data_IF_762341182948
#
_entry.id   IF_762341182948
#
_cell.length_a   1.000
_cell.length_b   1.000
_cell.length_c   1.000
_cell.angle_alpha   90.00
_cell.angle_beta   90.00
_cell.angle_gamma   90.00
#
_symmetry.space_group_name_H-M   'P 1'
#
loop_
_entity.id
_entity.type
_entity.pdbx_description
1 polymer ?
#
# COMPACT_ATOMS: atom_id res chain seq x y z
N UNK A 1 -29.32 20.71 13.89
CA UNK A 1 -28.27 20.14 14.16
C UNK A 1 -27.21 19.68 12.95
N UNK A 2 -25.71 20.10 13.64
CA UNK A 2 -24.85 19.60 12.62
C UNK A 2 -24.42 18.13 12.42
N UNK A 3 -24.84 17.03 11.62
CA UNK A 3 -24.34 16.12 11.81
C UNK A 3 -23.01 16.35 11.32
N UNK A 4 -22.10 15.30 12.76
CA UNK A 4 -20.96 15.27 12.65
C UNK A 4 -20.69 14.59 11.88
N UNK A 5 -19.65 15.02 10.74
CA UNK A 5 -18.91 13.71 9.24
C UNK A 5 -18.37 13.06 10.32
N UNK A 6 -18.30 11.90 9.96
CA UNK A 6 -17.74 10.28 10.36
C UNK A 6 -16.42 10.02 9.00
N UNK A 7 -15.29 9.99 9.79
CA UNK A 7 -14.53 9.78 8.89
C UNK A 7 -13.81 8.19 8.70
N UNK A 8 -13.47 8.14 7.79
CA UNK A 8 -13.49 6.50 7.71
C UNK A 8 -12.27 5.73 6.78
N UNK A 9 -11.35 4.71 7.18
CA UNK A 9 -10.67 3.77 6.43
C UNK A 9 -11.24 2.71 5.08
N UNK A 10 -10.85 2.02 4.18
CA UNK A 10 -11.32 1.13 3.84
C UNK A 10 -10.19 -0.22 3.58
N UNK A 11 -10.44 -1.08 3.57
CA UNK A 11 -8.76 -2.23 3.27
C UNK A 11 -9.29 -1.89 1.66
N UNK A 12 -8.06 -2.37 1.26
CA UNK A 12 -8.08 -2.24 -0.53
C UNK A 12 -7.88 -3.53 -1.05
N UNK A 13 -7.87 -4.56 0.15
CA UNK A 13 -8.06 -6.01 -0.33
C UNK A 13 -9.91 -6.80 0.10
N UNK A 14 -10.82 -6.73 1.27
CA UNK A 14 -11.50 -6.82 1.22
C UNK A 14 -12.60 -5.86 1.68
N UNK A 15 -12.47 -4.41 1.25
CA UNK A 15 -13.46 -3.57 1.56
C UNK A 15 -13.87 -3.20 2.72
N UNK A 16 -13.44 -3.66 3.68
CA UNK A 16 -14.20 -3.81 4.73
C UNK A 16 -13.54 -2.09 5.23
N UNK A 17 -14.79 -1.26 5.81
CA UNK A 17 -14.84 0.17 5.87
C UNK A 17 -14.56 -0.04 7.87
N UNK A 18 -13.53 1.42 8.17
CA UNK A 18 -13.92 1.34 9.63
C UNK A 18 -13.48 3.28 9.93
N UNK A 19 -14.58 2.61 10.32
CA UNK A 19 -14.83 4.41 11.67
C UNK A 19 -13.23 4.43 12.49
N UNK A 20 -12.42 5.45 12.02
CA UNK A 20 -11.42 6.45 12.66
C UNK A 20 -10.77 7.78 12.70
N UNK A 21 -10.66 8.26 13.49
CA UNK A 21 -10.41 9.75 13.25
C UNK A 21 -9.37 10.43 13.31
N UNK A 22 -8.75 11.45 12.79
CA UNK A 22 -7.70 12.07 12.27
C UNK A 22 -6.22 11.25 13.79
N UNK A 23 -6.74 11.61 14.83
CA UNK A 23 -5.95 11.75 16.12
C UNK A 23 -5.85 10.18 15.86
N UNK A 24 -6.57 9.32 16.36
CA UNK A 24 -6.39 7.70 16.12
C UNK A 24 -5.51 7.42 15.21
N UNK A 25 -4.67 7.86 14.27
CA UNK A 25 -3.98 8.08 13.30
C UNK A 25 -2.13 8.62 13.80
N UNK A 26 -2.56 9.91 14.57
CA UNK A 26 -1.91 10.23 14.43
C UNK A 26 -0.72 11.51 13.68
N UNK A 27 0.17 12.31 13.87
CA UNK A 27 0.41 13.54 12.85
C UNK A 27 1.02 12.63 11.79
N UNK A 28 1.93 11.66 11.76
CA UNK A 28 2.72 11.12 10.63
C UNK A 28 1.80 9.72 10.36
N UNK A 29 0.38 9.42 10.28
CA UNK A 29 0.39 8.73 10.20
C UNK A 29 0.31 7.17 10.83
N UNK A 30 0.00 5.73 10.54
CA UNK A 30 -0.23 4.45 10.77
C UNK A 30 -0.15 3.75 10.26
N UNK A 31 0.57 2.73 10.44
CA UNK A 31 0.62 1.01 10.02
C UNK A 31 -0.63 0.56 10.72
N UNK A 32 -2.31 0.27 9.77
CA UNK A 32 -3.12 -0.39 10.15
C UNK A 32 -3.18 -1.61 9.54
N UNK A 33 -3.80 -2.83 10.32
CA UNK A 33 -4.09 -3.88 10.18
C UNK A 33 -5.67 -4.25 9.91
N UNK A 34 -6.06 -4.65 9.02
CA UNK A 34 -7.42 -5.47 8.44
C UNK A 34 -7.90 -6.27 9.61
N UNK A 35 -8.89 -6.14 9.99
CA UNK A 35 -9.46 -7.35 11.33
C UNK A 35 -9.95 -8.34 10.26
N UNK A 36 -10.69 -8.08 8.84
CA UNK A 36 -11.38 -8.90 8.04
C UNK A 36 -10.32 -10.02 7.49
N UNK A 37 -9.05 -9.76 7.21
CA UNK A 37 -8.41 -10.21 5.87
C UNK A 37 -6.80 -10.18 6.23
N UNK A 38 -6.55 -9.20 7.15
CA UNK A 38 -4.93 -9.46 7.94
C UNK A 38 -4.34 -7.82 6.89
N UNK A 39 -5.11 -7.48 5.32
CA UNK A 39 -3.84 -6.99 5.14
C UNK A 39 -3.57 -5.71 5.68
N UNK A 40 -2.58 -5.58 5.20
CA UNK A 40 -1.68 -4.01 6.16
C UNK A 40 -1.30 -3.47 5.19
N UNK A 41 -1.68 -1.68 5.65
CA UNK A 41 -1.71 -0.71 5.03
C UNK A 41 -0.92 1.03 5.72
N UNK A 42 -0.39 1.63 5.04
CA UNK A 42 -0.12 2.76 5.81
C UNK A 42 -1.56 3.99 5.50
N UNK A 43 -1.85 4.35 6.75
CA UNK A 43 -3.04 4.77 6.42
C UNK A 43 -3.00 6.36 7.22
N UNK A 44 -2.44 7.78 6.44
CA UNK A 44 -2.34 8.84 6.98
C UNK A 44 -3.29 9.85 7.42
N UNK A 45 -3.98 10.92 7.83
CA UNK A 45 -4.66 11.34 8.62
C UNK A 45 -5.56 12.23 7.63
N UNK A 46 -4.82 12.68 6.66
CA UNK A 46 -5.38 13.65 5.45
C UNK A 46 -5.71 12.72 4.55
N UNK A 47 -5.76 11.49 4.32
CA UNK A 47 -6.00 10.39 3.63
C UNK A 47 -7.47 9.74 4.05
N UNK A 48 -7.84 9.72 4.68
CA UNK A 48 -9.42 9.57 5.46
C UNK A 48 -10.53 9.98 4.57
N UNK A 49 -11.18 8.79 4.45
CA UNK A 49 -12.60 9.65 3.70
C UNK A 49 -13.67 9.98 4.56
N UNK A 50 -14.56 10.58 3.84
CA UNK A 50 -15.65 11.52 5.04
C UNK A 50 -16.56 10.67 4.38
N UNK A 51 -17.60 10.18 5.57
CA UNK A 51 -18.85 9.52 5.11
C UNK A 51 -19.68 10.79 4.95
N UNK A 52 -20.86 10.35 4.16
CA UNK A 52 -21.64 11.51 3.73
C UNK A 52 -22.64 11.11 4.30
N UNK A 53 -23.10 12.73 4.04
CA UNK A 53 -24.85 12.89 4.80
C UNK A 53 -25.61 11.98 4.81
N UNK A 54 -26.64 11.34 5.82
CA UNK A 54 -27.15 10.35 5.62
C UNK A 54 -26.75 8.79 5.09
N UNK A 55 -25.22 8.65 5.34
CA UNK A 55 -25.06 7.37 5.10
C UNK A 55 -24.48 7.06 6.62
N UNK A 56 -24.73 5.55 6.86
CA UNK A 56 -24.44 4.65 7.95
C UNK A 56 -23.44 3.53 8.01
N UNK A 57 -22.82 3.18 8.68
CA UNK A 57 -21.37 2.00 8.56
C UNK A 57 -22.90 0.96 8.69
N UNK A 58 -22.90 -0.37 7.96
CA UNK A 58 -23.69 -1.79 8.36
C UNK A 58 -22.22 -2.17 8.64
N UNK A 59 -22.63 -3.63 9.44
CA UNK A 59 -21.47 -4.25 9.59
C UNK A 59 -21.30 -5.28 8.46
N UNK A 60 -19.81 -5.34 8.86
CA UNK A 60 -19.66 -6.10 7.42
C UNK A 60 -19.78 -7.65 7.73
N UNK A 61 -20.16 -8.07 6.37
CA UNK A 61 -20.62 -10.03 6.24
C UNK A 61 -19.19 -10.41 6.32
N UNK A 62 -18.49 -10.62 7.95
CA UNK A 62 -17.37 -11.30 7.71
C UNK A 62 -17.25 -12.73 7.14
N UNK A 63 -18.45 -13.68 7.32
CA UNK A 63 -18.51 -14.90 7.08
C UNK A 63 -18.56 -15.51 5.67
N UNK A 64 -19.64 -14.39 4.75
CA UNK A 64 -19.93 -14.13 3.78
C UNK A 64 -18.08 -13.86 2.83
N UNK A 65 -17.57 -13.07 3.25
CA UNK A 65 -15.87 -12.78 2.55
C UNK A 65 -15.19 -13.78 2.97
N UNK A 66 -15.11 -14.87 4.01
CA UNK A 66 -14.76 -15.67 4.36
C UNK A 66 -14.99 -16.93 3.13
N UNK A 67 -15.92 -17.11 3.05
CA UNK A 67 -16.43 -18.13 1.93
C UNK A 67 -16.69 -17.75 0.76
N UNK A 68 -15.74 -16.55 0.10
CA UNK A 68 -15.84 -16.56 -1.38
C UNK A 68 -16.69 -15.68 -1.78
N UNK A 69 -17.91 -15.28 -0.89
CA UNK A 69 -18.91 -14.78 -1.93
C UNK A 69 -19.08 -13.34 -1.76
N UNK A 70 -18.06 -12.41 -1.97
CA UNK A 70 -17.94 -11.20 -2.11
C UNK A 70 -16.81 -10.81 -3.21
N UNK A 71 -17.52 -10.88 -4.44
CA UNK A 71 -16.81 -10.41 -5.83
C UNK A 71 -15.78 -9.39 -5.72
N UNK A 72 -15.05 -9.49 -5.82
CA UNK A 72 -13.96 -7.87 -6.02
C UNK A 72 -14.52 -6.59 -7.75
N UNK A 73 -15.76 -6.84 -7.97
CA UNK A 73 -16.08 -6.13 -8.97
C UNK A 73 -16.87 -5.24 -8.84
N UNK A 74 -15.83 -3.79 -8.63
CA UNK A 74 -15.76 -2.81 -8.68
C UNK A 74 -14.51 -1.83 -9.14
N UNK A 75 -13.69 -2.16 -9.90
CA UNK A 75 -12.67 -0.91 -9.81
C UNK A 75 -11.47 -1.33 -9.26
N UNK A 76 -10.74 -2.42 -9.67
CA UNK A 76 -9.07 -3.06 -9.41
C UNK A 76 -8.57 -2.66 -11.07
N UNK A 77 -7.58 -1.75 -10.94
CA UNK A 77 -7.07 -1.66 -12.10
C UNK A 77 -6.55 -2.51 -12.73
N UNK A 78 -6.26 -2.78 -13.86
CA UNK A 78 -5.97 -4.26 -14.23
C UNK A 78 -4.65 -5.10 -13.23
N UNK A 79 -5.19 -6.00 -13.33
CA UNK A 79 -4.55 -7.21 -12.59
C UNK A 79 -2.71 -7.34 -12.93
N UNK A 80 -1.94 -6.79 -13.58
CA UNK A 80 -0.97 -6.66 -14.12
C UNK A 80 0.10 -5.74 -13.11
N UNK A 81 0.02 -5.08 -12.72
CA UNK A 81 0.58 -4.01 -11.35
C UNK A 81 0.90 -5.43 -9.98
N UNK A 82 2.49 -5.83 -10.32
CA UNK A 82 2.68 -6.79 -9.19
C UNK A 82 3.05 -5.71 -8.60
N UNK A 83 2.25 -5.78 -7.20
CA UNK A 83 2.88 -4.83 -6.06
C UNK A 83 4.02 -5.85 -5.63
N UNK A 84 5.21 -5.03 -5.74
CA UNK A 84 6.05 -5.78 -4.66
C UNK A 84 5.88 -5.14 -3.43
N UNK A 85 5.21 -6.12 -2.59
CA UNK A 85 5.12 -5.67 -1.24
C UNK A 85 6.71 -6.73 -0.68
N UNK A 86 7.58 -5.31 -0.90
CA UNK A 86 8.66 -5.37 -0.55
C UNK A 86 9.06 -6.14 1.05
N UNK A 87 8.81 -7.43 0.49
CA UNK A 87 9.28 -8.25 1.34
C UNK A 87 10.44 -9.51 0.49
N UNK A 88 11.52 -9.01 0.68
CA UNK A 88 12.51 -9.40 0.04
C UNK A 88 13.00 -8.65 -1.03
N UNK A 89 12.06 -7.93 -1.76
CA UNK A 89 13.09 -7.01 -2.92
C UNK A 89 13.34 -6.00 -2.49
N UNK A 90 14.81 -5.23 -2.56
CA UNK A 90 15.73 -3.80 -1.51
C UNK A 90 16.32 -3.29 -2.96
N UNK A 91 15.48 -2.53 -3.52
CA UNK A 91 16.14 -1.52 -4.73
C UNK A 91 17.19 -0.30 -3.86
N UNK A 92 18.13 -0.39 -4.68
CA UNK A 92 19.01 0.59 -4.46
C UNK A 92 19.39 1.69 -5.48
N UNK A 93 19.41 2.72 -4.88
CA UNK A 93 19.63 3.76 -5.99
C UNK A 93 20.97 4.37 -5.33
N UNK A 94 21.77 4.69 -6.46
CA UNK A 94 23.23 5.04 -6.30
C UNK A 94 23.85 6.42 -7.10
N UNK A 95 24.01 7.18 -6.27
CA UNK A 95 24.88 8.49 -7.07
C UNK A 95 25.81 8.37 -6.95
N UNK A 96 26.43 9.76 -7.55
CA UNK A 96 27.89 9.83 -7.78
C UNK A 96 28.95 9.12 -8.39
N UNK A 97 28.35 8.33 -9.50
CA UNK A 97 28.84 7.10 -9.99
C UNK A 97 29.84 7.83 -11.43
N UNK A 98 30.94 7.46 -11.15
CA UNK A 98 31.67 7.64 -12.85
C UNK A 98 30.88 7.04 -13.76
N UNK A 99 31.07 7.99 -15.04
CA UNK A 99 30.37 7.58 -16.56
C UNK A 99 31.37 6.63 -17.15
N UNK A 100 32.49 6.18 -16.70
CA UNK A 100 33.41 4.65 -16.70
C UNK A 100 32.73 3.34 -15.84
N UNK A 101 31.80 3.50 -15.82
CA UNK A 101 30.99 2.56 -14.74
C UNK A 101 30.00 1.67 -16.27
N UNK A 102 30.15 0.45 -15.58
CA UNK A 102 29.70 -0.57 -16.28
C UNK A 102 28.43 -1.06 -15.47
N UNK A 103 26.92 -1.95 -16.14
CA UNK A 103 26.27 -2.59 -15.27
C UNK A 103 27.24 -3.84 -14.55
N UNK A 104 28.16 -4.48 -15.85
CA UNK A 104 28.80 -5.59 -15.16
C UNK A 104 29.81 -4.95 -13.97
N UNK A 105 30.15 -3.91 -13.71
CA UNK A 105 30.95 -3.51 -12.38
C UNK A 105 30.48 -3.65 -11.44
N UNK A 106 28.96 -2.95 -11.44
CA UNK A 106 27.74 -2.88 -10.17
C UNK A 106 27.48 -3.82 -9.67
N UNK A 107 27.08 -5.13 -10.70
CA UNK A 107 27.01 -6.33 -10.19
C UNK A 107 27.79 -7.40 -9.83
N UNK A 108 29.09 -7.23 -10.25
CA UNK A 108 30.57 -7.56 -9.36
C UNK A 108 30.68 -7.34 -7.83
N UNK A 109 30.60 -6.08 -7.84
CA UNK A 109 30.55 -5.17 -6.67
C UNK A 109 29.45 -5.42 -5.69
N UNK A 110 28.19 -5.07 -5.64
CA UNK A 110 27.09 -5.59 -5.49
C UNK A 110 26.51 -7.25 -4.95
N UNK A 111 27.49 -8.02 -5.77
CA UNK A 111 27.44 -9.38 -5.91
C UNK A 111 27.73 -10.16 -4.49
N UNK A 112 29.04 -8.99 -3.80
CA UNK A 112 29.37 -9.57 -3.14
C UNK A 112 29.20 -8.85 -1.74
N UNK A 113 27.57 -8.92 -1.46
CA UNK A 113 27.28 -8.50 -0.57
C UNK A 113 25.65 -9.05 -0.37
N UNK A 114 24.96 -9.56 -1.62
CA UNK A 114 23.99 -10.31 -2.30
C UNK A 114 23.99 -11.21 -3.45
N UNK A 115 22.48 -11.41 -3.29
CA UNK A 115 22.27 -11.82 -5.16
C UNK A 115 21.68 -10.39 -5.70
N UNK A 116 22.35 -10.05 -6.94
CA UNK A 116 21.80 -8.64 -7.53
C UNK A 116 21.02 -9.41 -8.84
N UNK A 117 19.10 -9.08 -8.57
CA UNK A 117 18.53 -9.34 -9.67
C UNK A 117 18.65 -8.35 -10.96
N UNK A 118 18.77 -7.25 -10.44
CA UNK A 118 19.12 -6.61 -12.27
C UNK A 118 19.68 -5.12 -11.41
N UNK A 119 20.53 -4.15 -12.76
CA UNK A 119 21.27 -3.43 -12.59
C UNK A 119 20.64 -2.37 -13.69
N UNK A 120 20.11 -0.89 -13.39
CA UNK A 120 19.96 -0.15 -14.92
C UNK A 120 20.67 1.07 -14.68
N UNK A 121 21.56 1.51 -15.86
CA UNK A 121 22.29 2.94 -15.32
C UNK A 121 21.64 4.08 -16.04
N UNK A 122 20.76 5.18 -15.32
CA UNK A 122 19.91 5.51 -16.22
C UNK A 122 20.68 7.31 -16.33
N UNK A 123 20.82 6.84 -18.35
CA UNK A 123 22.17 7.90 -18.93
C UNK A 123 21.28 8.51 -19.44
N UNK A 124 21.44 9.77 -19.17
CA UNK A 124 20.94 10.87 -20.64
C UNK A 124 20.73 10.87 -22.20
N UNK A 125 20.00 10.20 -23.05
CA UNK A 125 19.78 10.02 -23.90
C UNK A 125 20.97 11.22 -25.17
#
# INVERSE_FOLDING_TARGET
>A
PEVALQTYTSCGNCRAAYAMTPEMLGPNGRRVKCAVCSNVWFQSADKLNTLRAGYSFEPFPVEQYKAGGMSRDSGKAPAGVVKHTRTGAVTLFVGNMPFSMTEDKIRAFFGTYGEVTSVSIIIDP
#
